data_IF_810226804118
#
_entry.id   IF_810226804118
#
_cell.length_a   1.000
_cell.length_b   1.000
_cell.length_c   1.000
_cell.angle_alpha   90.00
_cell.angle_beta   90.00
_cell.angle_gamma   90.00
#
_symmetry.space_group_name_H-M   'P 1'
#
loop_
_entity.id
_entity.type
_entity.pdbx_description
1 polymer ?
#
# COMPACT_ATOMS: atom_id res chain seq x y z
N UNK A 1 -2.29 13.40 -38.19
CA UNK A 1 -3.89 13.63 -37.92
C UNK A 1 -4.48 14.36 -36.81
N UNK A 2 -3.63 13.97 -35.50
CA UNK A 2 -3.94 14.71 -34.51
C UNK A 2 -3.21 15.85 -34.31
N UNK A 3 -1.90 16.38 -35.44
CA UNK A 3 -1.45 17.77 -35.33
C UNK A 3 -2.48 18.72 -36.23
N UNK A 4 -2.83 18.04 -37.60
CA UNK A 4 -3.71 18.58 -38.18
C UNK A 4 -5.06 19.19 -37.61
N UNK A 5 -5.56 18.34 -37.12
CA UNK A 5 -7.13 19.00 -36.07
C UNK A 5 -6.45 20.12 -34.50
N UNK A 6 -5.03 20.08 -34.25
CA UNK A 6 -4.40 20.95 -33.26
C UNK A 6 -4.66 22.12 -34.23
N UNK A 7 -3.64 22.06 -35.23
CA UNK A 7 -3.92 23.66 -35.92
C UNK A 7 -5.13 23.94 -36.12
N UNK A 8 -5.67 23.11 -36.84
CA UNK A 8 -7.37 23.63 -37.18
C UNK A 8 -7.96 24.45 -36.49
N UNK A 9 -8.11 23.80 -34.59
CA UNK A 9 -8.59 24.26 -33.42
C UNK A 9 -8.12 25.55 -33.31
N UNK A 10 -6.86 25.75 -33.75
CA UNK A 10 -5.92 26.78 -33.28
C UNK A 10 -6.61 28.26 -33.94
N UNK A 11 -6.82 27.65 -35.37
CA UNK A 11 -7.20 28.65 -36.39
C UNK A 11 -8.59 29.45 -36.05
N UNK A 12 -9.34 28.85 -34.90
CA UNK A 12 -10.42 28.81 -34.40
C UNK A 12 -10.58 29.44 -33.09
N UNK A 13 -10.02 29.13 -32.22
CA UNK A 13 -10.58 29.89 -30.88
C UNK A 13 -8.52 30.35 -30.82
N UNK A 14 -8.14 30.97 -31.04
CA UNK A 14 -6.95 31.57 -31.26
C UNK A 14 -5.78 31.30 -29.75
N UNK A 15 -6.60 30.08 -28.68
CA UNK A 15 -5.30 29.56 -28.02
C UNK A 15 -5.05 28.03 -28.12
N UNK A 16 -3.61 28.01 -28.95
CA UNK A 16 -3.61 26.21 -28.78
C UNK A 16 -3.23 25.53 -27.69
N UNK A 17 -3.77 26.31 -26.39
CA UNK A 17 -3.16 25.38 -24.97
C UNK A 17 -4.86 24.57 -24.97
N UNK A 18 -5.91 25.56 -25.05
CA UNK A 18 -7.37 25.62 -24.35
C UNK A 18 -7.68 24.14 -25.52
N UNK A 19 -7.49 24.61 -26.72
CA UNK A 19 -7.53 23.66 -27.55
C UNK A 19 -6.82 21.75 -27.42
N UNK A 20 -5.63 22.09 -26.77
CA UNK A 20 -4.81 20.56 -26.40
C UNK A 20 -5.20 20.35 -25.48
N UNK A 21 -5.97 20.97 -24.31
CA UNK A 21 -6.38 20.53 -22.34
C UNK A 21 -7.62 20.11 -23.00
N UNK A 22 -8.81 20.48 -24.15
CA UNK A 22 -10.20 20.36 -24.31
C UNK A 22 -9.76 18.54 -25.38
N UNK A 23 -8.97 18.47 -26.17
CA UNK A 23 -8.75 17.30 -26.92
C UNK A 23 -7.93 16.43 -25.66
N UNK A 24 -6.90 16.96 -24.90
CA UNK A 24 -6.71 15.39 -23.89
C UNK A 24 -7.71 15.11 -23.01
N UNK A 25 -8.87 16.09 -22.47
CA UNK A 25 -9.65 15.87 -21.53
C UNK A 25 -10.94 15.02 -22.70
N UNK A 26 -10.65 14.79 -23.59
CA UNK A 26 -11.75 14.55 -24.23
C UNK A 26 -11.43 13.27 -24.72
N UNK A 27 -10.16 12.95 -24.80
CA UNK A 27 -9.28 11.47 -25.22
C UNK A 27 -9.22 10.76 -23.74
N UNK A 28 -9.14 11.27 -22.49
CA UNK A 28 -8.62 10.99 -21.37
C UNK A 28 -10.27 10.35 -20.81
N UNK A 29 -11.41 11.19 -21.06
CA UNK A 29 -13.08 10.36 -21.13
C UNK A 29 -13.29 9.38 -21.67
N UNK A 30 -13.12 9.60 -22.82
CA UNK A 30 -13.25 8.14 -24.16
C UNK A 30 -12.36 6.74 -23.59
N UNK A 31 -11.20 6.96 -23.13
CA UNK A 31 -10.07 5.91 -22.08
C UNK A 31 -10.84 5.43 -21.61
N UNK A 32 -11.41 6.30 -20.07
CA UNK A 32 -12.09 5.56 -19.07
C UNK A 32 -13.15 4.99 -19.62
N UNK A 33 -14.14 5.24 -20.52
CA UNK A 33 -15.50 4.63 -20.88
C UNK A 33 -15.00 3.94 -21.48
N UNK A 34 -14.01 3.19 -22.73
CA UNK A 34 -13.86 2.26 -23.81
C UNK A 34 -12.68 1.63 -23.56
N UNK A 35 -11.94 1.71 -22.48
CA UNK A 35 -11.07 0.89 -22.18
C UNK A 35 -11.28 -0.33 -21.90
N UNK A 36 -10.74 -1.37 -22.64
CA UNK A 36 -10.95 -3.36 -22.73
C UNK A 36 -9.81 -3.83 -22.31
N UNK A 37 -9.47 -4.00 -21.18
CA UNK A 37 -8.00 -4.80 -20.34
C UNK A 37 -7.39 -5.81 -21.31
N UNK A 38 -8.43 -6.92 -21.57
CA UNK A 38 -7.75 -8.01 -22.60
C UNK A 38 -7.70 -7.18 -24.01
N UNK A 39 -8.30 -6.46 -24.68
CA UNK A 39 -7.60 -5.68 -26.08
C UNK A 39 -6.26 -5.70 -25.97
N UNK A 40 -6.26 -4.36 -25.03
CA UNK A 40 -5.55 -3.41 -24.55
C UNK A 40 -4.32 -4.70 -24.52
N UNK A 41 -4.05 -5.84 -23.24
CA UNK A 41 -3.13 -6.21 -23.39
C UNK A 41 -2.32 -7.16 -24.43
N UNK A 42 -3.59 -8.00 -25.35
CA UNK A 42 -2.95 -8.37 -26.23
C UNK A 42 -2.41 -7.62 -27.36
N UNK A 43 -3.06 -6.32 -27.86
CA UNK A 43 -2.25 -5.14 -28.60
C UNK A 43 -0.99 -5.03 -27.81
N UNK A 44 -0.51 -5.16 -26.73
CA UNK A 44 0.27 -4.34 -25.87
C UNK A 44 1.54 -5.55 -26.19
N UNK A 45 1.15 -6.67 -25.76
CA UNK A 45 1.98 -7.69 -26.34
C UNK A 45 2.57 -7.72 -27.46
N UNK A 46 2.23 -7.53 -28.88
CA UNK A 46 2.27 -7.58 -30.31
C UNK A 46 3.30 -6.28 -30.39
N UNK A 47 2.80 -4.83 -29.37
CA UNK A 47 3.53 -3.62 -29.94
C UNK A 47 4.72 -3.43 -29.55
N UNK A 48 5.91 -3.91 -30.66
CA UNK A 48 7.39 -3.59 -29.95
C UNK A 48 7.93 -2.46 -29.75
N UNK A 49 7.23 -1.14 -29.62
CA UNK A 49 8.15 -0.04 -29.56
C UNK A 49 7.16 1.19 -28.19
N UNK A 50 6.25 0.55 -27.29
CA UNK A 50 5.85 1.18 -26.66
C UNK A 50 6.68 1.17 -25.99
N UNK A 51 7.80 1.04 -25.31
CA UNK A 51 9.03 1.23 -24.53
C UNK A 51 9.89 2.87 -25.04
N UNK A 52 9.82 3.07 -26.14
CA UNK A 52 10.27 4.03 -26.84
C UNK A 52 9.35 5.46 -26.35
N UNK A 53 7.92 5.17 -26.48
CA UNK A 53 6.69 6.51 -26.49
C UNK A 53 6.33 6.70 -25.01
N UNK A 54 5.83 5.43 -24.47
CA UNK A 54 5.18 5.57 -23.29
C UNK A 54 5.95 6.17 -21.87
N UNK A 55 7.37 6.12 -21.93
CA UNK A 55 7.84 6.62 -20.47
C UNK A 55 7.41 8.36 -20.91
N UNK A 56 7.76 8.59 -21.96
CA UNK A 56 7.53 9.91 -22.36
C UNK A 56 6.19 11.00 -22.20
N UNK A 57 5.12 9.55 -22.70
CA UNK A 57 3.63 10.15 -22.14
C UNK A 57 3.82 10.21 -20.83
N UNK A 58 4.06 9.74 -19.94
CA UNK A 58 3.72 9.76 -18.46
C UNK A 58 4.77 10.37 -17.88
N UNK A 59 5.28 11.02 -18.15
CA UNK A 59 5.59 12.48 -17.99
C UNK A 59 5.14 13.50 -17.22
N UNK A 60 3.73 13.55 -18.27
CA UNK A 60 2.69 14.11 -18.16
C UNK A 60 1.35 13.70 -16.95
N UNK A 61 1.00 14.27 -16.09
CA UNK A 61 0.25 14.20 -14.85
C UNK A 61 -1.35 13.95 -15.11
N UNK A 62 -1.56 14.19 -16.19
CA UNK A 62 -3.09 13.91 -16.57
C UNK A 62 -2.92 12.39 -17.20
N UNK A 63 -2.23 11.65 -17.86
CA UNK A 63 -1.85 10.68 -18.20
C UNK A 63 -1.78 10.20 -16.93
N UNK A 64 -0.71 10.17 -16.21
CA UNK A 64 -0.82 9.08 -14.95
C UNK A 64 -1.75 8.91 -14.27
N UNK A 65 -2.45 10.48 -13.98
CA UNK A 65 -4.25 10.44 -13.49
C UNK A 65 -4.86 9.45 -14.18
N UNK A 66 -5.46 8.99 -15.70
CA UNK A 66 -5.92 8.08 -15.93
C UNK A 66 -5.23 7.11 -15.91
N UNK A 67 -3.77 6.38 -15.99
CA UNK A 67 -3.57 5.04 -15.76
C UNK A 67 -4.23 4.77 -14.30
N UNK A 68 -4.06 5.32 -13.24
CA UNK A 68 -4.42 5.58 -11.87
C UNK A 68 -6.04 4.95 -11.81
N UNK A 69 -6.69 5.88 -12.30
CA UNK A 69 -8.30 5.56 -12.89
C UNK A 69 -8.59 4.29 -13.37
N UNK A 70 -7.59 3.43 -14.20
CA UNK A 70 -8.22 2.79 -14.86
C UNK A 70 -7.25 1.46 -14.41
N UNK A 71 -6.54 1.50 -13.47
CA UNK A 71 -6.02 0.27 -12.87
C UNK A 71 -6.78 0.06 -11.94
N UNK A 72 -7.46 0.66 -10.66
CA UNK A 72 -8.69 1.19 -9.93
C UNK A 72 -9.74 -0.36 -10.55
N UNK A 73 -10.11 -0.12 -11.91
CA UNK A 73 -10.85 -0.56 -12.80
C UNK A 73 -10.50 -1.81 -13.07
N UNK A 74 -9.21 -2.44 -13.16
CA UNK A 74 -8.67 -3.12 -14.49
C UNK A 74 -7.37 -3.65 -13.73
N UNK A 75 -7.54 -4.10 -12.19
CA UNK A 75 -6.61 -4.54 -12.02
C UNK A 75 -5.85 -5.46 -12.04
N UNK A 76 -6.01 -6.81 -13.48
CA UNK A 76 -5.31 -7.80 -13.76
C UNK A 76 -4.64 -7.37 -15.01
N UNK A 77 -4.90 -5.93 -15.70
CA UNK A 77 -4.26 -5.19 -16.73
C UNK A 77 -2.70 -5.73 -16.92
N UNK A 78 -1.83 -6.46 -17.56
CA UNK A 78 -0.85 -6.64 -18.03
C UNK A 78 0.01 -4.89 -18.21
N UNK A 79 -0.83 -4.44 -19.36
CA UNK A 79 -0.13 -3.02 -19.83
C UNK A 79 -0.39 -2.10 -18.66
N UNK A 80 -1.47 -1.97 -17.58
CA UNK A 80 -1.78 -1.04 -16.60
C UNK A 80 -0.33 -1.52 -15.36
N UNK A 81 0.10 -2.32 -14.94
CA UNK A 81 0.70 -2.83 -14.50
C UNK A 81 1.94 -2.53 -14.50
N UNK A 82 2.38 -2.29 -16.01
CA UNK A 82 3.67 -2.20 -16.20
C UNK A 82 3.61 -0.63 -16.24
N UNK A 83 2.68 0.26 -16.95
CA UNK A 83 2.13 1.82 -16.84
C UNK A 83 2.90 1.89 -15.66
N UNK A 84 2.59 1.45 -14.69
CA UNK A 84 2.24 1.68 -12.63
C UNK A 84 4.01 1.57 -12.40
N UNK A 85 4.61 0.56 -13.17
CA UNK A 85 6.12 0.34 -12.40
C UNK A 85 6.61 1.85 -13.24
N UNK A 86 6.64 1.54 -14.62
CA UNK A 86 7.66 2.77 -15.05
C UNK A 86 7.18 4.13 -14.38
N UNK A 87 6.02 4.75 -13.65
CA UNK A 87 5.61 5.56 -12.94
C UNK A 87 6.61 5.75 -12.05
N UNK A 88 6.50 4.19 -11.28
CA UNK A 88 6.72 4.17 -9.65
C UNK A 88 8.46 4.30 -9.95
N UNK A 89 9.05 3.76 -11.06
CA UNK A 89 10.18 4.02 -11.48
C UNK A 89 11.04 5.15 -11.55
N UNK A 90 9.78 6.09 -12.41
CA UNK A 90 10.33 7.21 -12.33
C UNK A 90 10.30 8.67 -11.60
N UNK A 91 9.73 8.07 -9.98
CA UNK A 91 9.80 8.66 -8.93
C UNK A 91 8.35 9.29 -8.35
N UNK A 92 7.27 8.81 -9.56
CA UNK A 92 5.43 9.82 -9.37
C UNK A 92 4.92 8.39 -8.24
N UNK A 93 5.35 8.11 -7.59
CA UNK A 93 4.97 6.92 -6.72
C UNK A 93 4.61 7.72 -5.25
N UNK A 94 4.32 8.93 -5.31
CA UNK A 94 3.98 9.71 -4.02
C UNK A 94 2.50 9.93 -4.87
N UNK A 95 2.27 10.22 -6.35
CA UNK A 95 1.11 10.61 -6.55
C UNK A 95 -0.18 9.91 -6.67
N UNK A 96 -0.48 8.21 -5.94
CA UNK A 96 -1.32 7.38 -5.58
C UNK A 96 -1.40 7.15 -4.20
N UNK A 97 -1.90 8.17 -4.13
CA UNK A 97 -2.83 8.38 -2.92
C UNK A 97 -3.77 7.57 -2.61
N UNK A 98 -4.13 6.65 -3.24
CA UNK A 98 -5.33 5.44 -2.38
C UNK A 98 -4.46 4.02 -2.28
N UNK A 99 -4.67 4.29 -1.35
CA UNK A 99 -4.10 2.99 -0.53
C UNK A 99 -4.79 1.72 -0.99
N UNK A 100 -6.12 1.99 -1.89
CA UNK A 100 -6.35 0.42 -2.58
C UNK A 100 -5.67 0.20 -3.74
N UNK A 101 -5.41 1.24 -4.36
CA UNK A 101 -4.39 0.86 -5.64
C UNK A 101 -2.63 0.19 -5.16
N UNK A 102 -2.47 1.10 -4.27
CA UNK A 102 -1.27 0.57 -3.52
C UNK A 102 -0.85 -0.75 -3.13
N UNK A 103 -2.45 -1.54 -2.21
CA UNK A 103 -2.21 -2.80 -1.57
C UNK A 103 -2.31 -3.55 -3.04
N UNK A 104 -2.82 -3.07 -4.06
CA UNK A 104 -2.76 -4.03 -5.11
C UNK A 104 -1.41 -4.41 -5.84
N UNK A 105 -0.83 -3.54 -5.73
CA UNK A 105 0.76 -3.64 -6.97
C UNK A 105 2.00 -3.89 -5.21
N UNK A 106 2.53 -5.16 -5.29
CA UNK A 106 3.22 -5.21 -4.01
C UNK A 106 4.30 -4.02 -3.99
N UNK A 107 5.14 -3.68 -4.94
CA UNK A 107 6.12 -3.10 -4.93
C UNK A 107 5.36 -1.85 -4.53
N UNK A 108 4.66 -1.33 -4.72
CA UNK A 108 4.08 0.33 -5.09
C UNK A 108 3.63 0.16 -3.25
N UNK A 109 2.93 -1.02 -2.75
CA UNK A 109 2.58 -0.98 -1.22
C UNK A 109 4.14 -1.40 -0.34
N UNK A 110 4.90 -1.49 -0.64
CA UNK A 110 6.41 -2.31 -0.13
C UNK A 110 7.03 -0.22 0.16
N UNK A 111 6.76 0.15 -0.86
CA UNK A 111 7.56 1.96 -0.71
C UNK A 111 6.53 2.82 -0.13
N UNK A 112 5.26 2.67 0.15
CA UNK A 112 4.21 3.12 0.67
C UNK A 112 4.09 3.06 2.28
N UNK A 113 3.92 1.59 2.53
CA UNK A 113 4.60 1.11 3.47
C UNK A 113 5.54 1.62 4.53
N UNK A 114 6.84 1.31 4.03
CA UNK A 114 8.31 2.17 4.11
C UNK A 114 8.17 3.96 4.26
N UNK A 115 7.73 4.48 3.76
CA UNK A 115 7.61 5.71 3.61
C UNK A 115 6.79 6.00 4.64
N UNK A 116 5.50 5.93 4.89
CA UNK A 116 5.13 5.66 6.05
C UNK A 116 5.42 5.19 7.49
N UNK A 117 6.21 4.47 7.53
CA UNK A 117 6.96 4.07 9.16
C UNK A 117 7.98 5.06 8.94
N UNK A 118 8.68 5.60 8.11
CA UNK A 118 9.50 6.68 8.44
C UNK A 118 9.20 8.03 8.43
N UNK A 119 7.78 8.20 8.19
CA UNK A 119 7.17 9.57 8.19
C UNK A 119 6.78 9.56 9.97
N UNK A 120 6.14 8.24 10.20
CA UNK A 120 6.47 7.67 11.78
C UNK A 120 6.88 7.89 12.83
N UNK A 121 8.59 7.44 12.45
CA UNK A 121 9.37 7.99 13.52
C UNK A 121 9.77 8.62 13.42
N UNK A 122 10.08 9.80 12.14
CA UNK A 122 10.45 10.75 12.31
C UNK A 122 9.64 12.03 12.80
N UNK A 123 8.28 12.09 13.06
CA UNK A 123 7.11 12.51 14.59
C UNK A 123 7.36 12.05 15.25
N UNK A 124 7.60 10.72 15.86
CA UNK A 124 7.74 9.96 16.87
C UNK A 124 8.93 10.66 17.76
N UNK A 125 10.18 11.08 16.77
CA UNK A 125 11.52 11.75 17.63
C UNK A 125 11.30 12.59 18.02
N UNK A 126 10.25 13.72 17.58
CA UNK A 126 10.16 15.72 17.85
C UNK A 126 8.88 15.15 19.14
N UNK A 127 8.40 13.73 19.86
CA UNK A 127 7.80 13.90 20.90
C UNK A 127 6.11 13.23 20.46
N UNK A 128 6.05 12.13 21.14
CA UNK A 128 4.35 11.63 20.94
C UNK A 128 3.23 12.51 20.84
N UNK A 129 2.01 12.33 20.54
CA UNK A 129 0.66 13.38 20.89
C UNK A 129 0.73 14.43 20.28
N UNK A 130 1.68 15.07 19.26
CA UNK A 130 1.20 16.17 18.34
C UNK A 130 0.46 16.07 17.39
N UNK A 131 -0.36 17.04 16.92
CA UNK A 131 -0.93 16.96 15.70
C UNK A 131 -0.44 16.19 14.38
N UNK A 132 0.26 16.52 13.96
CA UNK A 132 1.81 15.79 13.10
C UNK A 132 2.05 14.54 13.52
N UNK A 133 2.26 13.98 14.69
CA UNK A 133 2.76 12.55 15.05
C UNK A 133 1.09 11.91 14.52
N UNK A 134 -0.27 12.60 15.26
CA UNK A 134 -1.30 11.76 15.05
C UNK A 134 -2.09 11.83 13.43
N UNK A 135 -1.71 12.42 13.09
CA UNK A 135 -1.62 12.79 11.12
C UNK A 135 -0.89 11.24 10.47
N UNK A 136 0.44 11.37 11.18
CA UNK A 136 1.41 10.25 10.80
C UNK A 136 0.99 8.76 11.03
N UNK A 137 0.24 8.73 12.17
CA UNK A 137 0.03 7.46 12.84
C UNK A 137 -1.12 7.10 12.00
N UNK A 138 -2.20 8.05 11.91
CA UNK A 138 -3.46 7.97 11.25
C UNK A 138 -3.44 7.18 9.86
N UNK A 139 -2.47 7.94 9.23
CA UNK A 139 -1.95 7.80 7.57
C UNK A 139 -1.65 5.87 8.11
N UNK A 140 -0.63 5.92 8.54
CA UNK A 140 0.20 4.56 8.57
C UNK A 140 -1.06 3.55 8.97
N UNK A 141 -1.71 3.89 9.83
CA UNK A 141 -3.20 2.99 10.30
C UNK A 141 -3.74 2.50 8.93
N UNK A 142 -4.40 3.56 8.45
CA UNK A 142 -4.90 3.75 7.38
C UNK A 142 -4.27 2.47 6.39
N UNK A 143 -3.03 2.66 5.64
CA UNK A 143 -2.10 2.04 4.75
C UNK A 143 -1.95 0.25 5.70
N UNK A 144 -1.57 0.15 6.71
CA UNK A 144 -0.95 -1.20 7.30
C UNK A 144 -2.53 -2.21 7.49
N UNK A 145 -3.40 -1.18 8.04
CA UNK A 145 -5.09 -1.67 8.56
C UNK A 145 -5.80 -1.28 7.53
N UNK A 146 -5.82 -1.47 6.31
CA UNK A 146 -6.33 -1.92 4.91
C UNK A 146 -7.17 -3.11 5.07
N UNK A 147 -6.11 -4.22 4.86
CA UNK A 147 -7.01 -5.09 5.07
C UNK A 147 -6.07 -6.33 5.52
N UNK A 148 -6.05 -7.58 5.59
CA UNK A 148 -5.41 -8.54 6.75
C UNK A 148 -3.78 -8.60 5.85
N UNK A 149 -4.20 -8.40 4.54
CA UNK A 149 -2.60 -9.51 4.19
C UNK A 149 -1.25 -8.35 4.06
N UNK A 150 -2.00 -6.91 4.19
CA UNK A 150 -0.91 -5.66 4.27
C UNK A 150 -0.64 -5.58 5.67
N UNK A 151 -1.81 -5.76 6.41
CA UNK A 151 -1.27 -5.65 7.66
C UNK A 151 -0.33 -7.10 8.12
N UNK A 152 -0.71 -8.53 7.60
CA UNK A 152 0.42 -9.18 8.11
C UNK A 152 2.10 -9.22 7.66
N UNK A 153 2.07 -8.30 6.04
CA UNK A 153 2.95 -8.04 5.30
C UNK A 153 4.09 -7.34 6.55
N UNK A 154 3.46 -5.75 6.61
CA UNK A 154 4.05 -4.97 7.57
C UNK A 154 4.32 -5.81 9.22
N UNK A 155 3.81 -6.77 9.81
CA UNK A 155 4.43 -7.90 10.68
C UNK A 155 5.27 -8.11 10.84
N UNK A 156 5.45 -8.78 9.40
CA UNK A 156 6.31 -10.16 9.31
C UNK A 156 7.39 -9.11 8.70
N UNK A 157 7.69 -7.86 8.13
CA UNK A 157 8.24 -6.70 8.35
C UNK A 157 9.16 -6.35 9.23
N UNK A 158 8.27 -5.80 9.96
CA UNK A 158 8.78 -5.24 11.33
C UNK A 158 9.26 -6.58 12.45
N UNK A 159 8.78 -7.31 12.15
CA UNK A 159 9.68 -9.14 12.79
C UNK A 159 10.58 -9.15 12.33
N UNK A 160 11.13 -9.39 11.20
CA UNK A 160 12.53 -9.56 10.72
C UNK A 160 13.31 -8.73 10.57
N UNK A 161 12.89 -7.03 10.73
CA UNK A 161 13.52 -6.01 11.61
C UNK A 161 14.21 -6.29 12.83
N UNK A 162 13.42 -6.64 13.95
CA UNK A 162 13.42 -6.86 14.88
C UNK A 162 15.04 -8.20 15.23
N UNK A 163 14.54 -8.84 14.34
CA UNK A 163 15.59 -10.19 14.55
C UNK A 163 16.87 -9.67 14.17
N UNK A 164 17.22 -8.89 12.94
CA UNK A 164 18.36 -8.15 12.43
C UNK A 164 18.93 -7.34 12.87
N UNK A 165 18.11 -6.36 13.72
CA UNK A 165 18.95 -5.30 14.30
C UNK A 165 18.79 -5.05 15.90
N UNK A 166 19.54 -4.18 16.27
CA UNK A 166 20.51 -3.62 17.53
C UNK A 166 19.48 -3.12 18.23
N UNK A 167 19.56 -3.39 20.02
CA UNK A 167 18.03 -3.08 21.00
C UNK A 167 17.76 -1.83 20.72
N UNK A 168 17.64 -0.06 20.01
CA UNK A 168 17.35 0.95 20.17
C UNK A 168 16.42 0.37 18.76
N UNK A 169 16.57 0.26 17.68
CA UNK A 169 15.42 0.02 16.45
C UNK A 169 14.50 -1.23 16.74
N UNK A 170 15.15 -2.10 17.13
CA UNK A 170 14.72 -3.64 17.87
C UNK A 170 13.43 -2.92 18.73
N UNK A 171 13.68 -1.99 19.59
CA UNK A 171 12.19 -1.60 20.41
C UNK A 171 11.75 -0.59 19.95
N UNK A 172 12.23 0.22 19.10
CA UNK A 172 11.38 1.05 18.35
C UNK A 172 10.38 0.32 17.32
N UNK A 173 10.76 -0.87 16.68
CA UNK A 173 9.68 -1.83 15.75
C UNK A 173 9.01 -2.56 16.96
N UNK A 174 9.82 -3.14 17.75
CA UNK A 174 8.44 -3.63 18.46
C UNK A 174 7.40 -2.48 18.86
N UNK A 175 8.07 -1.37 20.05
CA UNK A 175 7.18 -0.30 19.90
C UNK A 175 5.77 -0.24 18.72
N UNK A 176 6.25 -0.04 17.43
CA UNK A 176 5.24 0.20 15.93
C UNK A 176 4.30 -1.09 16.03
N UNK A 177 5.27 -2.25 16.04
CA UNK A 177 4.29 -3.50 16.24
C UNK A 177 2.62 -3.90 16.76
N UNK A 178 3.81 -3.80 18.25
CA UNK A 178 2.45 -3.28 19.19
C UNK A 178 1.16 -2.51 19.12
N UNK A 179 1.78 -0.91 18.71
CA UNK A 179 0.51 -0.03 18.53
C UNK A 179 -0.29 -0.70 17.49
N UNK A 180 -0.11 -0.64 16.56
CA UNK A 180 -0.65 -1.62 15.18
C UNK A 180 -1.20 -2.83 15.35
N UNK A 181 -0.95 -3.47 15.90
CA UNK A 181 -2.12 -4.69 16.57
C UNK A 181 -2.82 -4.47 17.65
N UNK A 182 -2.80 -3.50 18.06
CA UNK A 182 -4.03 -2.73 18.87
C UNK A 182 -4.66 -1.89 18.50
N UNK A 183 -4.39 -1.20 17.18
CA UNK A 183 -5.45 -0.46 16.01
C UNK A 183 -6.36 -2.02 15.39
N UNK A 184 -5.38 -2.84 14.73
CA UNK A 184 -6.14 -4.17 14.03
C UNK A 184 -7.07 -4.62 14.79
N UNK A 185 -7.18 -4.81 15.93
CA UNK A 185 -7.84 -5.18 17.16
C UNK A 185 -9.05 -4.19 17.38
N UNK A 186 -9.15 -3.07 17.30
CA UNK A 186 -9.99 -2.53 17.23
C UNK A 186 -10.98 -1.83 15.66
N UNK A 187 -10.27 -2.71 14.76
CA UNK A 187 -11.13 -2.59 13.56
C UNK A 187 -11.27 -4.23 13.67
N UNK A 188 -11.66 -4.73 14.58
CA UNK A 188 -12.11 -6.65 14.61
C UNK A 188 -11.65 -7.26 13.81
N UNK A 189 -9.75 -7.08 13.26
CA UNK A 189 -9.44 -7.98 12.54
C UNK A 189 -9.14 -9.43 13.35
N UNK A 190 -9.62 -10.42 13.28
CA UNK A 190 -9.90 -12.04 13.76
C UNK A 190 -8.27 -12.40 14.53
N UNK A 191 -7.23 -12.38 13.44
CA UNK A 191 -6.88 -12.99 13.58
C UNK A 191 -5.15 -12.66 13.53
N UNK A 192 -5.22 -11.33 14.39
CA UNK A 192 -4.40 -10.59 14.74
C UNK A 192 -3.27 -11.44 16.17
N UNK A 193 -3.91 -12.13 17.15
CA UNK A 193 -3.07 -12.55 17.86
C UNK A 193 -2.68 -13.80 17.16
N UNK A 194 -3.46 -14.50 16.17
CA UNK A 194 -2.88 -15.56 15.41
C UNK A 194 -1.83 -15.06 14.89
N UNK A 195 -1.83 -14.22 14.02
CA UNK A 195 -0.42 -14.10 13.37
C UNK A 195 0.46 -13.23 14.53
N UNK A 196 0.64 -12.67 15.37
CA UNK A 196 1.87 -12.36 16.52
C UNK A 196 2.12 -13.73 16.57
N UNK A 197 1.47 -14.22 17.26
CA UNK A 197 1.60 -15.92 18.19
C UNK A 197 2.93 -17.03 17.05
N UNK A 198 2.14 -17.24 15.79
CA UNK A 198 2.85 -17.88 14.74
C UNK A 198 4.31 -17.42 14.26
N UNK A 199 4.53 -15.74 14.32
CA UNK A 199 5.29 -14.43 14.04
C UNK A 199 6.18 -15.18 15.69
N UNK A 200 5.88 -14.85 16.71
CA UNK A 200 6.93 -15.02 17.76
C UNK A 200 7.37 -16.89 18.05
N UNK A 201 6.68 -17.80 17.20
CA UNK A 201 6.65 -19.21 17.74
C UNK A 201 8.54 -19.70 17.75
N UNK A 202 9.58 -19.02 16.92
CA UNK A 202 10.92 -19.32 16.68
C UNK A 202 11.67 -18.86 17.85
N UNK A 203 10.86 -17.03 18.95
CA UNK A 203 11.97 -16.86 20.18
C UNK A 203 11.92 -17.49 21.28
N UNK A 204 11.44 -18.59 21.87
CA UNK A 204 11.34 -19.35 23.11
C UNK A 204 11.28 -20.68 22.98
N UNK A 205 11.67 -21.70 23.76
CA UNK A 205 11.15 -22.77 24.00
C UNK A 205 10.34 -23.00 25.51
N UNK A 206 9.58 -22.19 25.64
CA UNK A 206 8.29 -22.08 26.04
C UNK A 206 6.99 -23.18 25.75
N UNK A 207 6.77 -24.32 26.39
CA UNK A 207 6.36 -25.07 25.87
C UNK A 207 4.82 -24.84 24.52
N UNK A 208 4.73 -25.86 23.94
CA UNK A 208 3.40 -25.53 23.18
C UNK A 208 2.19 -24.77 23.62
N UNK A 209 2.08 -25.95 24.83
CA UNK A 209 1.07 -25.67 25.81
C UNK A 209 0.56 -24.10 26.16
N UNK A 210 1.72 -23.54 26.85
CA UNK A 210 1.62 -22.40 27.22
C UNK A 210 1.24 -21.14 26.00
N UNK A 211 1.56 -21.13 24.90
CA UNK A 211 1.42 -20.31 23.79
C UNK A 211 -0.12 -20.47 23.34
N UNK A 212 -0.51 -22.04 22.95
CA UNK A 212 -1.93 -22.13 23.24
C UNK A 212 -3.03 -21.53 24.74
N UNK A 213 -2.40 -21.85 25.71
CA UNK A 213 -3.22 -21.30 26.69
C UNK A 213 -3.48 -19.93 26.61
N UNK A 214 -2.59 -19.45 26.45
CA UNK A 214 -2.30 -17.46 26.04
C UNK A 214 -3.24 -17.50 25.01
N UNK A 215 -3.28 -18.37 23.86
CA UNK A 215 -3.86 -18.01 22.71
C UNK A 215 -5.51 -17.87 22.73
N UNK A 216 -6.10 -18.99 23.43
CA UNK A 216 -6.98 -19.63 23.98
C UNK A 216 -8.14 -17.81 24.80
N UNK A 217 -7.39 -17.41 25.56
CA UNK A 217 -7.58 -16.36 26.62
C UNK A 217 -7.79 -15.14 25.42
N UNK A 218 -6.90 -14.60 25.03
CA UNK A 218 -6.73 -13.97 23.85
C UNK A 218 -7.35 -13.70 22.61
N UNK A 219 -7.69 -15.15 22.17
CA UNK A 219 -9.04 -15.08 21.54
C UNK A 219 -10.18 -14.63 21.22
N UNK A 220 -10.42 -15.87 22.69
CA UNK A 220 -12.03 -15.33 23.51
C UNK A 220 -12.13 -13.99 24.54
N UNK A 221 -10.81 -13.13 24.64
CA UNK A 221 -11.00 -11.98 24.72
C UNK A 221 -11.34 -12.13 26.58
N UNK A 222 -11.14 -13.17 27.15
CA UNK A 222 -11.48 -13.83 28.55
C UNK A 222 -10.49 -14.23 28.91
N UNK A 223 -10.05 -13.95 30.52
CA UNK A 223 -9.50 -14.47 31.54
C UNK A 223 -10.35 -15.87 31.65
N UNK A 224 -10.64 -16.86 31.85
CA UNK A 224 -10.92 -18.01 32.65
C UNK A 224 -10.05 -18.52 33.67
N UNK A 225 -10.63 -19.11 34.41
CA UNK A 225 -9.76 -19.68 35.70
C UNK A 225 -9.28 -21.03 35.69
N UNK A 226 -9.39 -21.34 34.38
CA UNK A 226 -9.17 -23.00 34.64
C UNK A 226 -7.66 -22.60 33.35
N UNK A 227 -7.48 -21.84 32.25
CA UNK A 227 -6.67 -21.45 31.86
C UNK A 227 -5.33 -20.40 32.56
N UNK A 228 -5.90 -19.87 33.42
CA UNK A 228 -5.39 -19.19 34.47
C UNK A 228 -3.88 -20.51 34.88
N UNK A 229 -4.99 -21.01 35.85
CA UNK A 229 -4.61 -22.35 36.81
C UNK A 229 -3.10 -23.20 36.13
N UNK A 230 -3.85 -23.45 34.65
CA UNK A 230 -3.07 -24.43 33.63
C UNK A 230 -1.56 -23.24 33.23
N UNK A 231 -1.46 -21.93 33.44
CA UNK A 231 -0.33 -21.44 33.27
C UNK A 231 0.35 -21.57 34.40
N UNK A 232 -0.29 -21.30 35.26
CA UNK A 232 0.61 -21.10 36.72
C UNK A 232 1.34 -22.79 37.21
N UNK A 233 0.59 -23.90 36.56
CA UNK A 233 1.32 -25.08 36.70
C UNK A 233 2.12 -25.19 35.61
N UNK A 234 2.51 -24.43 34.19
CA UNK A 234 3.49 -24.78 33.83
C UNK A 234 4.34 -23.91 33.92
N UNK A 235 5.34 -22.88 34.92
CA UNK A 235 5.96 -22.48 35.35
C UNK A 235 6.86 -23.59 36.40
#
# INVERSE_FOLDING_TARGET
YCELLGDWLSDLEGDRRIVHECFEKSLSSLLEKRFVAEVVDKNFEAAGDVDKWFPELLKHSKWRNLIYTLIEQNPRSKFLTKAIRIISDAGFQHEITNVHLAAQQFEIYCRTVITAIDDFFAEHKKGPMTDVYEKAFAKLTQIVCYSEHTYLFTQVLLHETIKEENNEVAAACTYLSQILRREAHKRNYQDSYDIHIALNRGYNDYGDNVKQIIYAMLSKKCLNQADIIRLYEVN
#
